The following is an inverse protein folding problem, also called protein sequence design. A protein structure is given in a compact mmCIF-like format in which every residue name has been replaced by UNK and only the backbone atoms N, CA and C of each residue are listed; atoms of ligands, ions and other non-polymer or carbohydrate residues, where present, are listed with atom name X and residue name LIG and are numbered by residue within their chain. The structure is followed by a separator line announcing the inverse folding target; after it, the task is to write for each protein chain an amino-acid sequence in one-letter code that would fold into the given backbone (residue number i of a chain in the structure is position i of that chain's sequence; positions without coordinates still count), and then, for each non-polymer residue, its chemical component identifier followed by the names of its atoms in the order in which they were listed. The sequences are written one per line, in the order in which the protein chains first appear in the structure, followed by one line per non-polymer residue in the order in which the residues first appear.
data_IF_209401698190
#
_entry.id   IF_209401698190
#
_cell.length_a   1.000
_cell.length_b   1.000
_cell.length_c   1.000
_cell.angle_alpha   90.00
_cell.angle_beta   90.00
_cell.angle_gamma   90.00
#
_symmetry.space_group_name_H-M   'P 1'
#
loop_
_entity.id
_entity.type
_entity.pdbx_description
1 polymer ?
#
# COMPACT_ATOMS: atom_id res chain seq x y z
N UNK A 1 -0.25 -1.46 -24.36
CA UNK A 1 -0.85 0.05 -23.82
C UNK A 1 0.25 0.29 -22.45
N UNK A 2 1.09 1.25 -22.43
CA UNK A 2 2.31 1.31 -21.86
C UNK A 2 1.38 2.40 -20.65
N UNK A 3 1.54 1.75 -19.16
CA UNK A 3 0.88 2.58 -18.44
C UNK A 3 1.76 3.31 -17.96
N UNK A 4 0.83 4.69 -18.16
CA UNK A 4 2.08 5.74 -17.56
C UNK A 4 2.97 5.77 -16.42
N UNK A 5 3.72 6.07 -16.23
CA UNK A 5 5.18 5.94 -15.27
C UNK A 5 4.10 6.46 -13.84
N UNK A 6 3.92 7.97 -14.41
CA UNK A 6 2.73 8.78 -13.48
C UNK A 6 1.69 8.13 -12.83
N UNK A 7 1.12 7.61 -13.36
CA UNK A 7 0.19 6.51 -12.31
C UNK A 7 0.23 6.13 -10.85
N UNK A 8 1.56 5.24 -10.94
CA UNK A 8 2.64 4.40 -9.96
C UNK A 8 2.71 5.20 -9.10
N UNK A 9 3.03 6.50 -9.21
CA UNK A 9 3.66 7.36 -8.67
C UNK A 9 2.80 8.45 -7.22
N UNK A 10 1.50 8.16 -7.16
CA UNK A 10 0.44 8.39 -6.87
C UNK A 10 -0.28 7.75 -5.65
N UNK A 11 0.43 6.00 -6.11
CA UNK A 11 0.31 5.51 -4.99
C UNK A 11 0.36 5.12 -3.69
N UNK A 12 -0.08 5.19 -2.51
CA UNK A 12 0.48 5.67 -1.55
C UNK A 12 1.74 4.63 -0.54
N UNK A 13 1.73 3.48 -1.49
CA UNK A 13 2.01 2.31 -0.48
C UNK A 13 3.72 2.41 -1.68
N UNK A 14 3.53 2.32 -2.89
CA UNK A 14 5.22 3.41 -3.77
C UNK A 14 5.78 3.91 -2.59
N UNK A 15 4.71 5.37 -2.51
CA UNK A 15 5.08 6.23 -1.85
C UNK A 15 6.23 6.13 -0.35
N UNK A 16 4.85 5.40 0.25
CA UNK A 16 6.17 4.73 1.48
C UNK A 16 7.45 4.05 1.45
N UNK A 17 7.19 3.10 0.76
CA UNK A 17 8.48 2.19 0.35
C UNK A 17 9.52 3.01 0.07
N UNK A 18 9.29 4.29 -0.83
CA UNK A 18 10.06 5.15 -1.26
C UNK A 18 10.84 6.21 -0.24
N UNK A 19 9.74 6.61 1.03
CA UNK A 19 10.12 7.09 1.82
C UNK A 19 10.60 6.54 2.95
N UNK A 20 10.71 5.00 3.14
CA UNK A 20 11.24 4.16 4.32
C UNK A 20 12.61 4.01 3.29
N UNK A 21 12.87 3.80 1.96
CA UNK A 21 14.03 3.55 1.37
C UNK A 21 15.13 4.63 1.42
N UNK A 22 14.42 5.98 1.63
CA UNK A 22 15.36 7.07 1.96
C UNK A 22 15.54 7.66 3.54
N UNK A 23 14.83 6.95 4.09
CA UNK A 23 15.41 6.82 5.43
C UNK A 23 16.17 5.85 5.75
N UNK A 24 16.60 4.68 5.39
CA UNK A 24 17.43 3.23 5.96
C UNK A 24 18.76 4.54 4.96
N UNK A 25 19.08 4.97 3.97
CA UNK A 25 19.93 5.84 3.55
C UNK A 25 20.48 6.87 4.36
N UNK A 26 20.05 7.46 5.17
CA UNK A 26 19.99 8.25 5.91
C UNK A 26 20.30 7.97 7.34
N UNK A 27 20.12 6.35 7.83
CA UNK A 27 20.38 5.50 8.70
C UNK A 27 21.90 5.05 8.96
N UNK A 28 22.63 4.64 7.13
CA UNK A 28 23.74 4.82 6.60
C UNK A 28 24.49 5.57 6.96
N UNK A 29 23.72 6.83 6.68
CA UNK A 29 24.89 8.17 6.49
C UNK A 29 25.12 8.41 8.18
N UNK A 30 24.39 7.81 9.42
CA UNK A 30 24.28 8.15 10.03
C UNK A 30 25.04 7.44 10.99
N UNK A 31 25.32 6.29 10.51
CA UNK A 31 26.11 4.99 11.01
C UNK A 31 27.32 5.67 10.80
N UNK A 32 27.72 6.09 9.82
CA UNK A 32 29.13 6.19 8.84
C UNK A 32 29.80 7.43 9.49
N UNK A 33 28.97 8.52 10.11
CA UNK A 33 29.23 9.73 10.97
C UNK A 33 29.68 8.81 12.70
N UNK A 34 29.29 7.61 13.33
CA UNK A 34 29.94 7.51 13.59
C UNK A 34 31.04 6.98 14.27
N UNK A 35 31.73 7.25 13.50
CA UNK A 35 33.18 6.80 13.29
C UNK A 35 33.92 8.45 13.13
N UNK A 36 33.03 9.47 13.31
CA UNK A 36 33.67 10.69 13.42
C UNK A 36 33.88 11.18 14.80
N UNK A 37 34.60 11.57 15.41
CA UNK A 37 34.65 12.21 16.71
C UNK A 37 33.44 13.32 17.27
N UNK A 38 32.66 13.03 18.46
CA UNK A 38 31.73 14.00 18.56
C UNK A 38 31.90 15.21 19.50
N UNK A 39 30.92 16.24 19.35
CA UNK A 39 31.58 17.62 19.85
C UNK A 39 30.21 17.62 20.49
N UNK A 40 30.14 17.84 21.97
CA UNK A 40 29.74 18.09 22.83
C UNK A 40 29.43 19.95 23.49
N UNK A 41 28.76 20.31 23.10
CA UNK A 41 28.76 21.76 23.83
C UNK A 41 27.59 21.67 24.98
N UNK A 42 27.76 22.15 26.27
CA UNK A 42 26.96 22.58 27.36
C UNK A 42 27.11 23.52 27.50
N UNK A 43 25.60 23.78 27.99
CA UNK A 43 25.87 25.65 28.62
C UNK A 43 24.41 25.44 30.03
N UNK A 44 24.43 25.76 30.85
CA UNK A 44 23.84 26.21 31.80
C UNK A 44 24.10 27.38 32.63
N UNK A 45 22.61 27.91 32.67
CA UNK A 45 22.49 28.66 33.10
C UNK A 45 21.73 28.88 34.47
N UNK A 46 22.13 29.54 35.49
CA UNK A 46 21.18 29.41 37.01
C UNK A 46 21.45 30.37 37.82
N UNK A 47 21.09 30.23 39.04
CA UNK A 47 21.15 31.34 40.50
C UNK A 47 21.89 29.88 41.14
N UNK A 48 23.19 30.43 41.78
CA UNK A 48 23.83 29.67 42.98
C UNK A 48 24.53 30.49 44.06
N UNK A 49 23.68 30.47 45.26
CA UNK A 49 24.60 31.08 46.50
C UNK A 49 24.39 30.12 47.33
N UNK A 50 25.51 30.94 48.33
CA UNK A 50 25.88 29.79 49.19
C UNK A 50 24.36 29.67 50.58
N UNK A 51 24.07 30.72 51.26
CA UNK A 51 22.84 30.95 51.63
C UNK A 51 21.17 31.44 50.76
N UNK A 52 20.03 30.71 50.95
CA UNK A 52 19.23 31.20 50.26
C UNK A 52 18.33 32.39 50.04
N UNK A 53 19.09 33.12 51.20
CA UNK A 53 18.51 34.17 51.39
C UNK A 53 19.52 34.95 50.06
N UNK A 54 20.58 34.95 49.37
CA UNK A 54 20.93 35.29 48.19
C UNK A 54 20.71 34.86 47.38
N UNK A 55 20.08 34.13 46.98
CA UNK A 55 19.38 33.61 45.40
C UNK A 55 18.61 34.55 45.10
N UNK A 56 18.13 35.52 45.27
CA UNK A 56 17.35 36.54 44.88
C UNK A 56 17.79 37.80 44.61
N UNK A 57 19.25 37.97 44.78
CA UNK A 57 20.21 39.51 44.11
C UNK A 57 21.28 39.43 43.45
N UNK A 58 20.62 39.47 42.42
CA UNK A 58 20.71 39.33 40.79
C UNK A 58 21.76 40.79 41.10
N UNK A 59 22.61 40.88 40.33
CA UNK A 59 23.50 39.53 39.68
C UNK A 59 24.81 38.76 40.41
N UNK A 60 24.57 39.06 41.66
CA UNK A 60 25.49 38.80 42.35
C UNK A 60 25.28 36.90 42.62
N UNK A 61 24.23 36.30 42.23
CA UNK A 61 24.04 34.90 42.57
C UNK A 61 23.78 34.36 40.72
N UNK A 62 24.23 34.92 39.79
CA UNK A 62 24.17 34.65 38.51
C UNK A 62 25.21 33.55 38.26
N UNK A 63 24.95 32.41 38.36
CA UNK A 63 26.01 31.21 37.65
C UNK A 63 25.93 30.88 36.32
N UNK A 64 26.78 30.91 35.18
CA UNK A 64 26.95 30.54 34.25
C UNK A 64 28.09 29.73 33.78
N UNK A 65 27.84 28.14 33.37
CA UNK A 65 29.21 27.78 32.72
C UNK A 65 28.95 26.93 31.01
N UNK A 66 29.70 27.10 29.98
CA UNK A 66 29.95 26.35 28.98
C UNK A 66 30.82 25.76 29.11
N UNK A 67 30.70 24.70 29.19
CA UNK A 67 31.63 23.34 28.81
C UNK A 67 31.72 22.77 27.56
N UNK A 68 32.37 22.63 26.33
CA UNK A 68 33.17 21.94 25.69
C UNK A 68 33.38 20.52 25.69
N UNK A 69 33.45 19.61 25.12
CA UNK A 69 33.59 18.01 25.01
C UNK A 69 34.33 17.84 23.64
N UNK A 70 34.98 17.09 23.59
CA UNK A 70 35.57 16.58 22.43
C UNK A 70 35.36 14.25 22.61
N UNK A 71 34.53 14.01 21.87
CA UNK A 71 34.70 12.39 22.34
C UNK A 71 35.56 11.65 20.92
N UNK A 72 36.38 10.58 20.99
CA UNK A 72 36.19 9.98 19.94
C UNK A 72 36.29 8.16 20.33
N UNK A 73 35.62 7.43 19.81
CA UNK A 73 35.26 6.21 19.96
C UNK A 73 36.90 5.49 19.76
N UNK A 74 37.88 5.04 19.97
CA UNK A 74 39.07 4.46 19.94
C UNK A 74 39.04 2.67 19.86
N UNK A 75 38.35 2.47 21.22
CA UNK A 75 38.51 1.15 21.26
C UNK A 75 37.00 0.50 20.90
N UNK A 76 36.06 0.96 20.78
CA UNK A 76 34.71 0.25 20.45
C UNK A 76 34.69 0.35 18.84
N UNK A 77 35.81 0.38 17.70
CA UNK A 77 35.57 0.89 16.57
C UNK A 77 35.11 -0.54 15.78
N UNK A 78 35.21 -1.72 15.77
CA UNK A 78 34.52 -2.91 15.47
C UNK A 78 32.87 -2.75 15.62
N UNK A 79 32.11 -2.53 16.79
CA UNK A 79 30.70 -2.38 17.02
C UNK A 79 30.14 -1.25 16.39
N UNK A 80 31.42 -0.32 15.73
CA UNK A 80 30.59 0.74 14.90
C UNK A 80 30.73 0.21 13.63
N UNK A 81 31.59 -0.53 12.92
CA UNK A 81 31.82 -1.16 11.88
C UNK A 81 30.52 -1.94 11.87
N UNK A 82 30.51 -2.94 12.73
CA UNK A 82 29.34 -3.97 13.05
C UNK A 82 27.88 -3.23 12.49
N UNK A 83 27.79 -1.87 12.77
CA UNK A 83 26.31 -1.49 12.86
C UNK A 83 26.31 -0.37 11.73
N UNK A 84 27.59 -0.08 11.07
CA UNK A 84 27.54 -0.04 9.77
C UNK A 84 27.39 -0.61 8.74
N UNK A 85 27.60 -2.03 8.85
CA UNK A 85 27.28 -3.41 7.68
C UNK A 85 25.80 -3.44 8.15
N UNK A 86 25.27 -3.35 9.11
CA UNK A 86 23.92 -3.68 9.38
C UNK A 86 23.03 -2.53 8.90
N UNK A 87 23.19 -1.24 9.23
CA UNK A 87 22.77 -0.16 8.39
C UNK A 87 22.71 -0.53 6.77
N UNK A 88 23.99 -0.85 6.44
CA UNK A 88 24.12 -1.11 5.08
C UNK A 88 23.11 -2.21 4.25
N UNK A 89 23.12 -3.60 5.26
CA UNK A 89 22.47 -4.35 4.60
C UNK A 89 20.69 -4.27 4.78
N UNK A 90 20.36 -2.98 5.90
CA UNK A 90 19.25 -2.53 5.88
C UNK A 90 18.43 -1.92 4.89
N UNK A 91 19.50 -0.80 4.20
CA UNK A 91 19.22 0.01 3.04
C UNK A 91 19.05 -1.37 1.99
N UNK A 92 19.97 -2.06 1.64
CA UNK A 92 19.58 -2.98 0.34
C UNK A 92 18.74 -3.64 0.77
N UNK A 93 18.10 -4.14 1.86
CA UNK A 93 16.98 -4.74 2.18
C UNK A 93 15.56 -4.32 1.51
N UNK A 94 15.51 -2.35 2.34
CA UNK A 94 14.73 -1.53 1.92
C UNK A 94 14.26 -0.71 0.53
N UNK A 95 15.85 -1.34 -0.54
CA UNK A 95 16.01 -1.26 -1.52
C UNK A 95 15.26 -2.46 -2.74
N UNK A 96 15.30 -3.61 -1.91
CA UNK A 96 14.16 -5.38 -2.65
C UNK A 96 13.04 -4.92 -2.11
N UNK A 97 12.67 -4.16 -1.18
CA UNK A 97 10.67 -3.99 -1.19
C UNK A 97 10.32 -2.95 -1.79
N UNK A 98 11.47 -2.03 -1.98
CA UNK A 98 10.47 -1.09 -2.84
C UNK A 98 10.25 -1.50 -3.94
N UNK A 99 11.35 -2.13 -5.06
CA UNK A 99 10.86 -2.78 -5.78
C UNK A 99 10.60 -4.02 -6.02
N UNK A 100 9.87 -4.78 -5.15
CA UNK A 100 8.76 -5.66 -5.47
C UNK A 100 7.59 -5.10 -4.86
N UNK A 101 7.37 -4.19 -4.11
CA UNK A 101 6.05 -3.14 -3.83
C UNK A 101 5.55 -2.63 -5.61
N UNK A 102 6.82 -1.88 -5.82
CA UNK A 102 6.56 -1.76 -7.54
C UNK A 102 6.42 -2.61 -8.57
N UNK A 103 6.70 -3.51 -8.26
CA UNK A 103 6.51 -4.87 -9.40
C UNK A 103 4.92 -5.76 -8.67
N UNK A 104 4.78 -5.95 -7.37
CA UNK A 104 3.62 -5.96 -7.18
C UNK A 104 2.09 -4.57 -7.61
N UNK A 105 2.72 -3.83 -7.63
CA UNK A 105 1.81 -2.56 -8.04
C UNK A 105 1.55 -2.76 -9.61
N UNK A 106 2.44 -2.84 -10.26
CA UNK A 106 2.32 -2.94 -11.81
C UNK A 106 1.64 -4.55 -12.12
N UNK A 107 2.00 -5.65 -11.62
CA UNK A 107 1.23 -6.93 -11.75
C UNK A 107 -0.05 -6.72 -11.59
N UNK A 108 -0.62 -6.03 -10.56
CA UNK A 108 -2.39 -6.21 -9.71
C UNK A 108 -3.09 -4.54 -10.81
N UNK A 109 -2.27 -3.84 -11.19
CA UNK A 109 -2.75 -2.90 -12.24
C UNK A 109 -3.09 -3.75 -13.37
N UNK A 110 -2.17 -4.99 -14.44
CA UNK A 110 -2.30 -5.58 -15.33
C UNK A 110 -3.47 -6.19 -15.23
N UNK A 111 -3.64 -7.10 -13.77
CA UNK A 111 -4.29 -8.18 -13.93
C UNK A 111 -5.89 -8.09 -13.42
N UNK A 112 -5.68 -6.70 -12.92
CA UNK A 112 -7.26 -5.49 -12.98
C UNK A 112 -7.44 -5.23 -14.71
N UNK A 113 -6.85 -4.90 -15.36
CA UNK A 113 -7.21 -4.66 -17.02
C UNK A 113 -7.38 -5.79 -17.46
N UNK A 114 -6.85 -6.89 -17.38
CA UNK A 114 -7.08 -7.96 -18.09
C UNK A 114 -8.28 -8.88 -17.32
N UNK A 115 -8.84 -8.88 -16.19
CA UNK A 115 -9.98 -8.91 -15.67
C UNK A 115 -11.00 -7.83 -16.25
N UNK A 116 -10.91 -6.92 -16.72
CA UNK A 116 -11.82 -5.77 -16.91
C UNK A 116 -12.78 -6.39 -18.38
N UNK A 117 -11.58 -6.65 -19.53
CA UNK A 117 -11.88 -6.58 -20.71
C UNK A 117 -12.45 -8.25 -20.83
N UNK A 118 -11.77 -9.44 -19.59
CA UNK A 118 -12.67 -10.42 -20.12
C UNK A 118 -14.15 -10.77 -19.32
N UNK A 119 -14.31 -9.82 -18.20
CA UNK A 119 -15.58 -9.47 -17.67
C UNK A 119 -16.16 -8.89 -18.59
N UNK A 120 -15.84 -8.30 -19.69
CA UNK A 120 -16.70 -7.76 -20.63
C UNK A 120 -17.22 -8.82 -21.45
N UNK A 121 -16.34 -9.33 -21.87
CA UNK A 121 -16.34 -10.10 -22.84
C UNK A 121 -17.42 -11.17 -22.33
N UNK A 122 -17.57 -11.72 -21.34
CA UNK A 122 -18.04 -12.46 -20.22
C UNK A 122 -20.15 -12.23 -20.24
N UNK A 123 -20.02 -11.05 -20.26
CA UNK A 123 -21.07 -10.51 -19.68
C UNK A 123 -21.90 -10.78 -20.77
N UNK A 124 -21.16 -10.27 -22.24
CA UNK A 124 -21.97 -9.80 -23.30
C UNK A 124 -22.14 -11.91 -24.11
N UNK A 125 -21.48 -12.95 -23.45
CA UNK A 125 -21.69 -13.79 -23.66
C UNK A 125 -22.90 -14.37 -23.16
N UNK A 126 -23.06 -13.96 -21.48
CA UNK A 126 -23.59 -14.06 -20.55
C UNK A 126 -25.23 -13.58 -21.20
N UNK A 127 -25.78 -12.44 -21.85
CA UNK A 127 -26.55 -11.62 -22.05
C UNK A 127 -27.15 -12.21 -23.16
N UNK A 128 -26.71 -13.12 -23.86
CA UNK A 128 -26.90 -13.80 -25.37
C UNK A 128 -27.40 -15.19 -24.91
N UNK A 129 -26.86 -15.65 -23.84
CA UNK A 129 -27.56 -17.07 -22.87
C UNK A 129 -28.86 -16.51 -22.35
N UNK A 130 -28.99 -15.27 -21.53
CA UNK A 130 -30.60 -15.30 -21.13
C UNK A 130 -31.48 -14.88 -22.31
N UNK A 131 -31.14 -14.18 -22.80
CA UNK A 131 -32.14 -14.11 -24.02
C UNK A 131 -32.66 -15.59 -24.53
N UNK A 132 -31.66 -16.10 -25.14
CA UNK A 132 -31.88 -18.02 -25.35
C UNK A 132 -32.83 -18.53 -24.24
N UNK A 133 -32.31 -18.55 -23.15
CA UNK A 133 -33.11 -19.21 -22.22
C UNK A 133 -34.58 -18.64 -22.04
N UNK A 134 -34.94 -17.18 -22.27
CA UNK A 134 -35.83 -16.55 -22.08
C UNK A 134 -36.91 -17.15 -23.54
N UNK A 135 -36.02 -17.21 -24.49
CA UNK A 135 -36.60 -18.01 -25.78
C UNK A 135 -37.42 -19.38 -25.20
N UNK A 136 -36.22 -19.94 -24.78
CA UNK A 136 -36.77 -21.39 -24.42
C UNK A 136 -38.11 -21.56 -23.85
N UNK A 137 -37.97 -21.07 -22.64
CA UNK A 137 -39.34 -20.44 -21.51
C UNK A 137 -40.40 -20.34 -22.50
N UNK A 138 -40.71 -19.93 -23.12
CA UNK A 138 -41.43 -19.23 -24.49
C UNK A 138 -41.96 -20.50 -25.11
N UNK A 139 -41.13 -21.36 -25.79
CA UNK A 139 -40.86 -22.02 -26.70
C UNK A 139 -41.73 -23.68 -25.62
N UNK A 140 -41.66 -23.88 -24.50
CA UNK A 140 -41.89 -24.55 -23.70
C UNK A 140 -43.57 -24.73 -22.97
N UNK A 141 -43.41 -23.38 -23.16
CA UNK A 141 -44.64 -23.04 -22.61
C UNK A 141 -45.85 -23.21 -24.11
N UNK A 142 -45.37 -23.09 -25.25
CA UNK A 142 -46.39 -22.89 -26.29
C UNK A 142 -46.25 -24.97 -26.40
N UNK A 143 -45.33 -25.16 -26.38
CA UNK A 143 -44.97 -26.93 -26.25
C UNK A 143 -46.65 -27.18 -25.52
N UNK A 144 -46.63 -26.87 -24.17
CA UNK A 144 -46.85 -27.21 -22.70
C UNK A 144 -48.41 -27.08 -23.50
N UNK A 145 -49.02 -25.95 -23.59
CA UNK A 145 -50.19 -25.54 -24.20
C UNK A 145 -51.04 -25.75 -25.10
N UNK A 146 -49.82 -27.08 -26.15
CA UNK A 146 -50.49 -28.19 -27.15
C UNK A 146 -50.33 -29.29 -26.72
N UNK A 147 -50.01 -29.79 -25.43
CA UNK A 147 -50.29 -30.99 -25.07
C UNK A 147 -48.89 -31.63 -25.51
N UNK A 148 -47.85 -31.09 -25.74
CA UNK A 148 -46.45 -31.73 -26.53
C UNK A 148 -45.40 -31.79 -25.45
N UNK A 149 -45.51 -31.16 -24.49
CA UNK A 149 -44.59 -30.94 -22.94
C UNK A 149 -45.29 -31.17 -21.76
N UNK A 150 -44.50 -31.24 -20.49
CA UNK A 150 -45.18 -31.80 -19.33
C UNK A 150 -45.09 -30.32 -18.80
N UNK A 151 -45.82 -29.86 -17.62
CA UNK A 151 -45.49 -28.48 -16.82
C UNK A 151 -44.68 -28.47 -15.88
N UNK A 152 -43.96 -29.40 -16.19
CA UNK A 152 -42.52 -30.08 -15.26
C UNK A 152 -41.50 -29.18 -16.39
N UNK A 153 -41.61 -29.41 -17.54
CA UNK A 153 -40.69 -29.03 -18.69
C UNK A 153 -40.46 -27.55 -18.58
N UNK A 154 -41.71 -26.67 -18.03
CA UNK A 154 -41.98 -25.46 -18.19
C UNK A 154 -41.52 -24.86 -17.21
N UNK A 155 -41.06 -25.72 -15.75
CA UNK A 155 -40.82 -24.79 -14.88
C UNK A 155 -39.24 -24.91 -14.74
N UNK A 156 -39.08 -26.16 -14.99
CA UNK A 156 -37.08 -26.07 -15.30
C UNK A 156 -36.80 -24.96 -15.90
N UNK A 157 -37.30 -24.61 -17.37
CA UNK A 157 -37.21 -23.94 -18.61
C UNK A 157 -37.09 -22.70 -17.51
N UNK A 158 -38.42 -21.88 -16.75
CA UNK A 158 -38.04 -21.20 -15.92
C UNK A 158 -36.91 -20.86 -15.00
N UNK A 159 -36.93 -22.01 -14.36
CA UNK A 159 -35.90 -21.84 -13.54
C UNK A 159 -34.40 -21.85 -13.97
N UNK A 160 -34.17 -22.18 -14.91
CA UNK A 160 -32.81 -22.10 -15.65
C UNK A 160 -32.66 -20.50 -16.43
N UNK A 161 -33.87 -20.27 -16.78
CA UNK A 161 -33.51 -18.66 -17.56
C UNK A 161 -33.34 -17.91 -16.07
N UNK A 162 -33.91 -17.88 -15.19
CA UNK A 162 -34.14 -17.13 -13.85
C UNK A 162 -32.47 -17.21 -12.90
N UNK A 163 -31.78 -18.67 -13.46
CA UNK A 163 -30.39 -19.16 -12.51
C UNK A 163 -29.68 -17.84 -13.43
N UNK A 164 -29.83 -18.45 -14.97
CA UNK A 164 -28.80 -16.98 -16.11
C UNK A 164 -29.10 -15.83 -15.75
N UNK A 165 -30.23 -15.07 -15.69
CA UNK A 165 -30.26 -13.89 -15.32
C UNK A 165 -29.81 -13.29 -13.81
N UNK A 166 -29.45 -14.21 -13.19
CA UNK A 166 -28.93 -14.05 -11.49
C UNK A 166 -27.62 -13.80 -11.50
N UNK A 167 -26.76 -14.78 -12.60
CA UNK A 167 -25.34 -14.72 -12.72
C UNK A 167 -24.97 -13.65 -14.03
N UNK A 168 -26.19 -12.66 -15.36
CA UNK A 168 -25.65 -12.03 -15.36
C UNK A 168 -25.49 -10.48 -14.63
N UNK A 169 -26.25 -10.76 -13.24
CA UNK A 169 -26.34 -9.67 -12.31
C UNK A 169 -25.50 -9.80 -11.64
N UNK A 170 -24.93 -10.65 -11.15
CA UNK A 170 -23.26 -11.05 -10.46
C UNK A 170 -22.42 -10.79 -11.49
N UNK A 171 -22.21 -11.26 -12.86
CA UNK A 171 -21.33 -10.48 -13.55
C UNK A 171 -21.33 -9.27 -14.00
N UNK A 172 -22.75 -8.33 -13.97
CA UNK A 172 -21.93 -7.21 -14.21
C UNK A 172 -21.51 -6.21 -12.78
N UNK A 173 -22.23 -6.90 -11.57
CA UNK A 173 -21.82 -6.34 -9.95
C UNK A 173 -20.40 -6.26 -10.19
N UNK A 174 -19.71 -7.95 -10.66
CA UNK A 174 -18.45 -7.94 -10.68
C UNK A 174 -17.61 -6.94 -11.77
N UNK A 175 -18.58 -6.29 -13.15
CA UNK A 175 -17.45 -5.49 -13.93
C UNK A 175 -17.67 -4.14 -13.09
N UNK A 176 -19.04 -3.64 -12.11
CA UNK A 176 -18.39 -2.62 -11.74
C UNK A 176 -17.74 -2.79 -10.32
N UNK A 177 -17.40 -3.20 -9.69
CA UNK A 177 -16.31 -3.57 -8.62
C UNK A 177 -14.77 -4.15 -9.05
N UNK A 178 -14.81 -4.48 -10.25
CA UNK A 178 -13.66 -4.34 -10.99
C UNK A 178 -13.02 -3.19 -11.51
N UNK A 179 -13.75 -1.92 -11.64
CA UNK A 179 -13.33 -0.86 -12.10
C UNK A 179 -13.37 -0.19 -10.55
N UNK A 180 -14.06 0.11 -9.40
CA UNK A 180 -13.65 0.51 -8.63
C UNK A 180 -12.31 0.23 -7.97
N UNK A 181 -11.88 -1.56 -8.14
CA UNK A 181 -10.54 -1.84 -8.02
C UNK A 181 -9.11 -1.16 -8.64
N UNK A 182 -10.10 -1.06 -9.78
CA UNK A 182 -8.61 -0.32 -10.81
C UNK A 182 -8.69 0.93 -9.98
N UNK A 183 -9.84 1.99 -10.29
CA UNK A 183 -9.31 3.57 -9.26
C UNK A 183 -8.61 3.50 -8.33
N UNK A 184 -9.02 2.49 -7.60
CA UNK A 184 -7.79 2.46 -6.03
C UNK A 184 -6.55 1.88 -6.19
N UNK A 185 -6.35 1.29 -7.07
CA UNK A 185 -5.21 0.65 -7.53
C UNK A 185 -4.28 1.63 -8.37
N UNK A 186 -4.74 2.63 -9.57
CA UNK A 186 -4.14 3.78 -10.10
C UNK A 186 -3.70 4.91 -8.37
N UNK A 187 -4.21 4.73 -7.48
CA UNK A 187 -4.05 5.71 -6.22
C UNK A 187 -4.90 6.89 -6.14
N UNK A 188 -6.23 6.60 -7.04
CA UNK A 188 -7.20 7.46 -7.00
C UNK A 188 -8.51 7.28 -5.90
#
# INVERSE_FOLDING_TARGET
IGLPSNLLSHRPDIRQAEHELAAAHWDVETARKAFLPSVNISATLGLEAFNPTYLTRMPKSLAYSVVGGLTAPLINRKAIEANFQQADAAQLQALYEYDKTLLTAYSEVCTLLSKHKNLAAYYALKEEEVKTLEHSVEVSRQLYMNGRATYLDVLEAERDALDAQMELLETRQQQLSCVVDLYRSLGE
#
